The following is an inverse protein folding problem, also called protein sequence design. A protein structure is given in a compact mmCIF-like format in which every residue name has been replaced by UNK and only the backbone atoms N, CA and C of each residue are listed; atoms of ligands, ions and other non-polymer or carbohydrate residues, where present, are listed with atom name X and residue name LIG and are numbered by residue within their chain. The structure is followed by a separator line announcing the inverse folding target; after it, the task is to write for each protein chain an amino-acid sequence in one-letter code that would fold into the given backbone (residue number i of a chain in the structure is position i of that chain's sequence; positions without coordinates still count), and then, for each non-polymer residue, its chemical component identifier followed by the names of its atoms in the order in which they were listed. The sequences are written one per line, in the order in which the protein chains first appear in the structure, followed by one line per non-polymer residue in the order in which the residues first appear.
data_IF_913469692505
#
_entry.id   IF_913469692505
#
_cell.length_a   1.000
_cell.length_b   1.000
_cell.length_c   1.000
_cell.angle_alpha   90.00
_cell.angle_beta   90.00
_cell.angle_gamma   90.00
#
_symmetry.space_group_name_H-M   'P 1'
#
loop_
_entity.id
_entity.type
_entity.pdbx_description
1 polymer ?
#
# COMPACT_ATOMS: atom_id res chain seq x y z
N UNK A 1 15.78 -2.24 -6.05
CA UNK A 1 15.43 -3.94 -6.23
C UNK A 1 14.24 -3.59 -5.03
N UNK A 2 12.88 -3.66 -5.21
CA UNK A 2 11.78 -3.69 -4.67
C UNK A 2 11.75 -5.12 -5.25
N UNK A 3 10.84 -5.95 -3.97
CA UNK A 3 10.36 -7.54 -4.42
C UNK A 3 9.33 -6.94 -5.45
N UNK A 4 8.98 -7.37 -6.56
CA UNK A 4 7.91 -7.40 -7.64
C UNK A 4 7.08 -8.46 -7.18
N UNK A 5 5.55 -8.49 -7.44
CA UNK A 5 4.37 -8.74 -7.05
C UNK A 5 4.74 -10.62 -7.11
N UNK A 6 5.72 -10.69 -7.87
CA UNK A 6 5.68 -12.07 -8.44
C UNK A 6 6.75 -13.20 -7.49
N UNK A 7 7.14 -12.15 -6.55
CA UNK A 7 8.48 -12.64 -5.89
C UNK A 7 7.44 -13.29 -4.51
N UNK A 8 6.46 -13.18 -4.49
CA UNK A 8 5.42 -13.96 -3.11
C UNK A 8 4.19 -15.28 -3.95
N UNK A 9 4.56 -15.35 -5.12
CA UNK A 9 3.40 -16.43 -5.63
C UNK A 9 2.21 -15.83 -5.63
N UNK A 10 1.34 -17.01 -6.05
CA UNK A 10 -0.13 -16.91 -6.50
C UNK A 10 -1.00 -16.49 -5.31
N UNK A 11 -1.98 -15.43 -5.09
CA UNK A 11 -2.52 -14.36 -4.38
C UNK A 11 -3.78 -15.04 -4.11
N UNK A 12 -4.41 -16.29 -3.21
CA UNK A 12 -5.88 -16.20 -2.83
C UNK A 12 -6.48 -15.31 -2.34
N UNK A 13 -7.71 -15.17 -3.30
CA UNK A 13 -8.58 -14.40 -2.93
C UNK A 13 -9.66 -15.24 -2.24
N UNK A 14 -10.46 -14.64 -1.45
CA UNK A 14 -12.39 -14.99 -1.17
C UNK A 14 -13.14 -14.14 -2.09
N UNK A 15 -14.08 -14.64 -2.16
CA UNK A 15 -14.96 -14.43 -3.29
C UNK A 15 -16.36 -14.75 -2.46
N UNK A 16 -17.27 -13.57 -2.92
CA UNK A 16 -18.51 -13.72 -1.86
C UNK A 16 -19.46 -13.14 -3.21
N UNK A 17 -20.81 -14.10 -2.66
CA UNK A 17 -22.36 -14.33 -2.97
C UNK A 17 -22.61 -12.84 -3.82
N UNK A 18 -22.32 -11.77 -3.06
CA UNK A 18 -22.23 -10.24 -3.26
C UNK A 18 -21.82 -9.61 -4.25
N UNK A 19 -20.66 -11.15 -4.92
CA UNK A 19 -19.57 -9.99 -5.99
C UNK A 19 -18.23 -9.54 -5.48
N UNK A 20 -18.65 -9.48 -4.29
CA UNK A 20 -17.62 -8.99 -3.33
C UNK A 20 -16.02 -9.72 -3.60
N UNK A 21 -14.71 -9.23 -3.93
CA UNK A 21 -13.54 -10.08 -4.45
C UNK A 21 -12.68 -9.72 -3.20
N UNK A 22 -11.59 -10.02 -1.85
CA UNK A 22 -10.82 -9.73 -1.20
C UNK A 22 -9.55 -10.68 -1.34
N UNK A 23 -8.29 -10.10 -2.03
CA UNK A 23 -7.38 -10.41 -2.16
C UNK A 23 -6.09 -9.55 -0.91
N UNK A 24 -5.36 -10.51 0.05
CA UNK A 24 -4.75 -9.81 0.64
C UNK A 24 -3.17 -10.52 0.38
N UNK A 25 -2.42 -9.93 -0.82
CA UNK A 25 -0.66 -10.37 -1.10
C UNK A 25 0.10 -10.27 0.42
N UNK A 26 1.14 -10.66 0.47
CA UNK A 26 2.23 -10.93 1.48
C UNK A 26 2.72 -9.69 0.92
N UNK A 27 3.03 -8.13 0.99
CA UNK A 27 4.04 -7.31 0.14
C UNK A 27 5.37 -6.42 0.90
N UNK A 28 6.20 -6.60 0.49
CA UNK A 28 7.04 -5.60 0.91
C UNK A 28 7.14 -4.35 0.10
N UNK A 29 7.32 -3.80 0.87
CA UNK A 29 6.93 -1.80 -0.17
C UNK A 29 8.02 -1.63 0.58
N UNK A 30 9.23 -0.77 -0.22
CA UNK A 30 10.26 -0.15 -0.33
C UNK A 30 10.43 1.22 -1.08
N UNK A 31 9.97 2.09 -0.08
CA UNK A 31 10.23 3.88 -1.02
C UNK A 31 11.05 4.19 -0.62
N UNK A 32 11.24 5.70 -1.55
CA UNK A 32 12.63 6.44 -1.36
C UNK A 32 12.23 7.27 -0.34
N UNK A 33 13.05 7.45 0.85
CA UNK A 33 12.38 8.60 1.74
C UNK A 33 13.52 10.11 1.77
N UNK A 34 13.02 11.03 1.58
CA UNK A 34 14.31 12.04 2.07
C UNK A 34 14.54 12.84 3.51
N UNK A 35 15.15 12.60 3.42
CA UNK A 35 16.60 12.47 4.90
C UNK A 35 16.92 13.61 5.60
N UNK A 36 16.61 14.10 6.39
CA UNK A 36 17.12 15.25 7.07
C UNK A 36 18.29 14.60 8.76
N UNK A 37 19.68 14.90 7.93
CA UNK A 37 20.36 14.51 9.35
C UNK A 37 21.36 15.89 9.96
N UNK A 38 20.32 16.71 9.85
CA UNK A 38 21.37 17.94 10.45
C UNK A 38 20.98 17.61 12.23
N UNK A 39 19.91 16.69 13.16
CA UNK A 39 19.79 16.73 14.21
C UNK A 39 20.40 14.85 14.83
N UNK A 40 21.05 14.14 13.96
CA UNK A 40 21.49 13.26 14.35
C UNK A 40 22.16 12.73 15.25
N UNK A 41 22.19 12.14 16.51
CA UNK A 41 21.17 10.69 16.19
C UNK A 41 20.38 10.91 16.78
N UNK A 42 19.63 12.16 16.74
CA UNK A 42 18.09 12.37 17.66
C UNK A 42 17.30 13.03 16.67
N UNK A 43 17.33 12.74 15.09
CA UNK A 43 16.38 13.41 14.23
C UNK A 43 15.30 12.14 14.07
N UNK A 44 14.15 12.96 13.74
CA UNK A 44 12.80 12.09 13.41
C UNK A 44 12.84 12.19 11.24
N UNK A 45 12.47 11.25 10.86
CA UNK A 45 12.60 10.75 9.36
C UNK A 45 10.82 10.90 9.33
N UNK A 46 10.53 11.85 8.62
CA UNK A 46 8.54 11.58 8.30
C UNK A 46 8.81 11.28 6.79
N UNK A 47 8.78 9.47 6.48
CA UNK A 47 8.72 8.96 5.04
C UNK A 47 7.27 8.58 4.69
N UNK A 48 7.21 9.16 3.51
CA UNK A 48 5.71 8.85 2.81
C UNK A 48 5.44 7.87 2.06
N UNK A 49 4.97 6.42 1.98
CA UNK A 49 4.74 5.82 0.56
C UNK A 49 3.66 6.11 0.08
N UNK A 50 3.73 5.71 -1.35
CA UNK A 50 2.98 6.05 -2.41
C UNK A 50 2.29 5.09 -3.10
N UNK A 51 0.93 4.71 -2.92
CA UNK A 51 0.55 3.81 -3.71
C UNK A 51 -0.90 4.37 -4.80
N UNK A 52 -0.64 3.84 -6.15
CA UNK A 52 -1.18 4.30 -7.39
C UNK A 52 -1.26 3.21 -8.44
N UNK A 53 -2.35 2.79 -9.21
CA UNK A 53 -2.00 2.21 -10.23
C UNK A 53 -1.29 2.87 -11.41
N UNK A 54 -0.37 1.45 -11.74
CA UNK A 54 0.59 1.93 -13.24
C UNK A 54 -0.35 2.34 -14.40
N UNK A 55 -1.00 1.41 -14.81
CA UNK A 55 -2.24 1.94 -15.51
C UNK A 55 -3.35 2.62 -15.96
N UNK A 56 -3.99 2.70 -14.86
CA UNK A 56 -5.19 3.25 -14.85
C UNK A 56 -5.36 4.52 -14.07
N UNK A 57 -6.31 5.20 -14.59
CA UNK A 57 -6.46 6.53 -14.12
C UNK A 57 -7.49 6.75 -13.08
N UNK A 58 -7.94 8.13 -12.28
CA UNK A 58 -9.12 7.36 -11.36
C UNK A 58 -10.16 7.98 -11.54
N UNK A 59 -10.50 7.83 -13.70
CA UNK A 59 -12.03 7.79 -13.51
C UNK A 59 -11.84 5.90 -14.13
N UNK A 60 -11.17 5.20 -14.21
CA UNK A 60 -11.46 3.97 -14.22
C UNK A 60 -11.19 2.86 -12.80
N UNK A 61 -10.76 3.64 -11.51
CA UNK A 61 -10.36 2.95 -10.55
C UNK A 61 -10.21 3.76 -9.29
N UNK A 62 -10.92 3.22 -8.69
CA UNK A 62 -11.22 3.67 -7.25
C UNK A 62 -10.33 3.27 -6.41
N UNK A 63 -8.71 3.94 -5.77
CA UNK A 63 -8.23 3.56 -4.74
C UNK A 63 -8.18 4.13 -2.99
N UNK A 64 -8.48 3.51 -2.24
CA UNK A 64 -8.48 3.83 -0.92
C UNK A 64 -7.85 3.07 0.37
N UNK A 65 -7.98 3.46 1.07
CA UNK A 65 -7.57 2.76 2.15
C UNK A 65 -8.44 2.07 3.06
N UNK A 66 -8.69 0.87 3.12
CA UNK A 66 -9.56 -0.19 3.59
C UNK A 66 -9.66 0.45 4.91
N UNK A 67 -10.81 1.53 5.28
CA UNK A 67 -11.37 1.89 6.64
C UNK A 67 -11.51 0.85 7.49
N UNK A 68 -11.31 0.03 8.24
CA UNK A 68 -11.46 -0.70 8.70
C UNK A 68 -11.76 0.67 10.28
N UNK A 69 -13.10 1.14 10.17
CA UNK A 69 -13.65 1.47 11.35
C UNK A 69 -13.28 1.87 12.41
N UNK A 70 -12.07 2.65 12.42
CA UNK A 70 -11.52 3.30 13.53
C UNK A 70 -11.60 4.94 13.49
N UNK A 71 -13.02 5.30 13.68
CA UNK A 71 -13.97 6.54 14.38
C UNK A 71 -15.12 6.60 13.16
N UNK A 72 -16.01 5.90 13.89
CA UNK A 72 -17.22 6.55 14.41
C UNK A 72 -17.02 7.81 15.48
N UNK A 73 -17.68 9.00 14.67
CA UNK A 73 -17.47 10.51 15.61
C UNK A 73 -18.69 9.70 16.29
#
# INVERSE_FOLDING_TARGET
ISPSMNDYGDVHCLVRHTGIVTCSPPIKVVSICDLDYRHWPYDTQNCTVHFFSWTHHGQQIDLGLFEQNLTAP
#
